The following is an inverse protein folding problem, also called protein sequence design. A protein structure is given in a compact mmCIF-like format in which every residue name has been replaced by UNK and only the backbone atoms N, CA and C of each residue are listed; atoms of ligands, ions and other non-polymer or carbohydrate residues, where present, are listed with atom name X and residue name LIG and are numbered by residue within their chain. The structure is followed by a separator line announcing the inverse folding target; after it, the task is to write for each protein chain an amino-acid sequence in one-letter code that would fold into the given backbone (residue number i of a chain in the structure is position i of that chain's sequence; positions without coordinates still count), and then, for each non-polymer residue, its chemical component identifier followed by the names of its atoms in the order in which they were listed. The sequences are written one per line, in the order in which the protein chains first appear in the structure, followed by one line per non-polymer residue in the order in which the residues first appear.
data_IF_462939957964
#
_entry.id   IF_462939957964
#
_cell.length_a   1.000
_cell.length_b   1.000
_cell.length_c   1.000
_cell.angle_alpha   90.00
_cell.angle_beta   90.00
_cell.angle_gamma   90.00
#
_symmetry.space_group_name_H-M   'P 1'
#
loop_
_entity.id
_entity.type
_entity.pdbx_description
1 polymer ?
#
# COMPACT_ATOMS: atom_id res chain seq x y z
N UNK A 1 -8.88 13.41 0.13
CA UNK A 1 -8.58 12.07 0.31
C UNK A 1 -8.91 11.39 1.06
N UNK A 2 -9.69 10.07 1.12
CA UNK A 2 -10.09 9.39 2.24
C UNK A 2 -9.42 9.15 3.08
N UNK A 3 -9.70 9.34 4.07
CA UNK A 3 -9.21 7.96 5.66
C UNK A 3 -9.48 6.69 5.53
N UNK A 4 -8.94 6.10 6.64
CA UNK A 4 -9.36 5.10 6.99
C UNK A 4 -10.69 4.22 7.45
N UNK A 5 -11.32 5.41 8.04
CA UNK A 5 -12.58 5.21 8.51
C UNK A 5 -13.83 5.71 7.01
N UNK A 6 -13.29 6.52 6.35
CA UNK A 6 -14.17 6.44 5.73
C UNK A 6 -14.05 5.77 4.24
N UNK A 7 -12.71 5.02 4.12
CA UNK A 7 -12.51 3.75 3.05
C UNK A 7 -13.40 2.79 4.07
N UNK A 8 -13.58 2.23 5.12
CA UNK A 8 -14.68 1.30 5.84
C UNK A 8 -15.76 1.44 5.65
N UNK A 9 -16.27 2.59 5.78
CA UNK A 9 -17.92 3.17 5.39
C UNK A 9 -18.01 3.03 3.88
N UNK A 10 -17.36 3.00 2.87
CA UNK A 10 -17.20 3.10 1.59
C UNK A 10 -17.51 1.61 0.64
N UNK A 11 -17.06 0.41 2.06
CA UNK A 11 -17.10 -0.67 2.02
C UNK A 11 -18.68 -1.34 1.98
N UNK A 12 -19.20 -0.25 3.15
CA UNK A 12 -20.70 -0.65 3.08
C UNK A 12 -22.20 0.03 1.71
N UNK A 13 -21.48 -0.34 0.80
CA UNK A 13 -22.64 0.05 -0.38
C UNK A 13 -23.60 -1.41 -0.74
N UNK A 14 -24.24 -0.84 -1.92
CA UNK A 14 -24.89 -2.01 -2.00
C UNK A 14 -24.61 -3.18 -3.25
N UNK A 15 -22.85 -3.61 -3.08
CA UNK A 15 -22.13 -4.48 -3.36
C UNK A 15 -22.68 -5.75 -3.32
N UNK A 16 -22.38 -6.66 -4.35
CA UNK A 16 -23.15 -8.01 -3.49
C UNK A 16 -21.59 -9.00 -4.00
N UNK A 17 -20.84 -9.52 -3.00
CA UNK A 17 -20.13 -10.64 -2.68
C UNK A 17 -20.61 -11.67 -2.60
N UNK A 18 -19.72 -12.82 -2.88
CA UNK A 18 -20.10 -14.23 -3.10
C UNK A 18 -18.96 -14.86 -2.63
N UNK A 19 -19.20 -15.74 -1.73
CA UNK A 19 -17.90 -16.60 -1.04
C UNK A 19 -18.73 -18.10 -0.79
N UNK A 20 -18.09 -19.05 -1.89
CA UNK A 20 -18.20 -20.45 -1.71
C UNK A 20 -20.11 -20.60 -1.69
N UNK A 21 -20.35 -19.93 -3.00
CA UNK A 21 -22.04 -19.58 -2.90
C UNK A 21 -22.94 -19.36 -2.26
N UNK A 22 -22.46 -18.58 -1.18
CA UNK A 22 -22.92 -17.79 0.64
C UNK A 22 -22.63 -16.46 -0.22
N UNK A 23 -24.09 -15.50 -0.24
CA UNK A 23 -23.99 -14.24 0.07
C UNK A 23 -23.35 -13.91 1.01
N UNK A 24 -22.54 -12.79 0.96
CA UNK A 24 -21.78 -11.66 2.27
C UNK A 24 -22.56 -10.63 2.34
N UNK A 25 -23.17 -10.59 3.46
CA UNK A 25 -23.64 -9.33 4.22
C UNK A 25 -22.41 -8.21 4.12
N UNK A 26 -21.71 -8.15 4.90
CA UNK A 26 -20.62 -7.04 5.02
C UNK A 26 -19.24 -7.57 4.95
N UNK A 27 -18.57 -6.90 4.06
CA UNK A 27 -17.16 -7.79 3.76
C UNK A 27 -16.62 -6.98 4.79
N UNK A 28 -16.66 -5.82 5.70
CA UNK A 28 -15.53 -5.35 6.19
C UNK A 28 -15.85 -6.25 8.21
N UNK A 29 -17.01 -7.10 8.16
CA UNK A 29 -16.74 -8.12 9.28
C UNK A 29 -16.74 -9.07 9.01
N UNK A 30 -16.90 -9.62 7.77
CA UNK A 30 -16.66 -10.84 7.35
C UNK A 30 -15.42 -11.37 7.48
N UNK A 31 -15.37 -12.70 8.27
CA UNK A 31 -13.74 -13.27 8.30
C UNK A 31 -13.17 -13.38 7.29
N UNK A 32 -12.91 -13.74 6.32
CA UNK A 32 -12.21 -13.89 5.22
C UNK A 32 -11.62 -12.40 4.72
N UNK A 33 -12.47 -11.10 4.75
CA UNK A 33 -11.81 -10.46 4.35
C UNK A 33 -12.07 -8.96 5.55
N UNK A 34 -12.24 -9.26 6.60
CA UNK A 34 -12.13 -8.45 7.19
C UNK A 34 -10.88 -7.69 7.70
N UNK A 35 -9.64 -8.67 7.52
CA UNK A 35 -8.10 -8.31 7.62
C UNK A 35 -8.10 -7.15 6.63
N UNK A 36 -8.38 -7.91 4.89
CA UNK A 36 -7.89 -7.08 4.02
C UNK A 36 -8.37 -5.70 3.88
N UNK A 37 -10.24 -5.46 4.31
CA UNK A 37 -10.35 -4.51 4.17
C UNK A 37 -9.69 -3.61 5.66
N UNK A 38 -8.97 -3.78 6.60
CA UNK A 38 -8.47 -3.66 7.66
C UNK A 38 -6.96 -2.73 6.85
N UNK A 39 -6.50 -3.49 6.32
CA UNK A 39 -5.02 -3.39 6.03
C UNK A 39 -5.14 -2.68 4.64
N UNK A 40 -6.24 -2.17 4.02
CA UNK A 40 -6.08 -0.36 2.93
C UNK A 40 -7.02 0.53 4.25
N UNK A 41 -7.70 0.12 4.96
CA UNK A 41 -8.35 1.18 6.23
C UNK A 41 -6.20 2.04 6.77
N UNK A 42 -5.70 1.43 6.88
CA UNK A 42 -4.19 1.65 7.45
C UNK A 42 -3.68 2.39 6.21
N UNK A 43 -3.83 1.98 4.81
CA UNK A 43 -3.08 2.94 3.81
C UNK A 43 -4.08 4.24 3.63
N UNK A 44 -5.11 4.40 4.01
CA UNK A 44 -5.58 5.47 3.59
C UNK A 44 -5.52 6.60 5.01
N UNK A 45 -5.18 5.48 6.45
CA UNK A 45 -4.92 6.36 7.53
C UNK A 45 -3.68 7.36 7.05
N UNK A 46 -2.71 6.49 6.38
CA UNK A 46 -1.00 6.70 6.07
C UNK A 46 -0.92 7.94 5.17
N UNK A 47 -2.03 8.18 4.37
CA UNK A 47 -2.47 9.79 3.71
C UNK A 47 -2.40 10.67 4.75
N UNK A 48 -2.61 10.72 5.74
CA UNK A 48 -2.60 11.87 7.08
C UNK A 48 -1.81 11.47 8.18
N UNK A 49 -1.49 10.64 8.30
CA UNK A 49 -0.28 10.31 9.02
C UNK A 49 1.02 11.34 8.91
N UNK A 50 1.40 12.14 9.75
CA UNK A 50 2.02 13.06 10.05
C UNK A 50 3.48 12.72 9.43
N UNK A 51 4.46 11.31 9.74
CA UNK A 51 5.48 10.69 9.19
C UNK A 51 5.48 10.64 7.83
N UNK A 52 4.59 9.90 7.23
CA UNK A 52 4.02 8.95 6.18
C UNK A 52 3.39 9.90 5.27
N UNK A 53 2.82 10.54 5.11
CA UNK A 53 2.12 11.57 4.32
C UNK A 53 3.02 12.70 3.70
N UNK A 54 4.18 13.04 3.95
CA UNK A 54 5.25 13.38 3.31
C UNK A 54 6.16 12.42 2.09
N UNK A 55 6.09 10.89 2.37
CA UNK A 55 6.63 10.37 1.52
C UNK A 55 5.64 10.10 0.74
N UNK A 56 4.45 10.23 1.33
CA UNK A 56 3.24 8.93 0.32
C UNK A 56 2.63 10.42 -0.94
N UNK A 57 2.24 11.94 -0.17
CA UNK A 57 1.67 12.65 -1.03
C UNK A 57 1.99 13.78 -1.65
N UNK A 58 1.73 14.62 -2.61
CA UNK A 58 2.54 15.70 -2.92
C UNK A 58 1.21 16.65 -3.60
N UNK A 59 1.68 17.52 -3.87
CA UNK A 59 0.41 18.60 -3.97
C UNK A 59 0.81 18.84 -5.72
N UNK A 60 -0.31 18.85 -6.56
CA UNK A 60 0.05 19.01 -8.16
C UNK A 60 -0.10 20.54 -8.51
N UNK A 61 0.36 21.20 -9.54
CA UNK A 61 0.60 22.26 -10.23
C UNK A 61 -0.71 22.75 -9.91
N UNK A 62 -2.14 22.36 -10.21
CA UNK A 62 -3.47 22.58 -9.83
C UNK A 62 -4.02 23.01 -8.62
N UNK A 63 -2.84 22.71 -7.23
CA UNK A 63 -2.87 22.90 -6.07
C UNK A 63 -3.64 21.74 -5.37
N UNK A 64 -3.66 20.61 -5.90
CA UNK A 64 -4.16 19.11 -5.61
C UNK A 64 -3.56 18.44 -4.79
N UNK A 65 -3.74 18.11 -3.76
CA UNK A 65 -3.16 17.04 -2.92
C UNK A 65 -3.20 15.58 -3.50
N UNK A 66 -2.71 14.61 -3.47
CA UNK A 66 -2.58 13.62 -4.16
C UNK A 66 -1.64 12.61 -4.08
N UNK A 67 -1.80 11.28 -4.06
CA UNK A 67 -0.65 10.42 -3.97
C UNK A 67 0.64 11.01 -5.06
N UNK A 68 2.21 10.56 -4.65
CA UNK A 68 2.87 10.71 -5.54
C UNK A 68 2.65 10.13 -7.08
N UNK A 69 2.57 8.58 -6.61
CA UNK A 69 2.24 7.63 -7.73
C UNK A 69 1.02 8.38 -8.85
N UNK A 70 -0.13 9.05 -8.48
CA UNK A 70 -1.08 9.63 -9.56
C UNK A 70 -0.31 11.01 -10.22
N UNK A 71 0.16 11.70 -9.48
CA UNK A 71 0.98 12.59 -10.11
C UNK A 71 1.16 12.37 -11.33
N UNK A 72 1.60 13.37 -12.25
CA UNK A 72 2.40 13.19 -13.86
C UNK A 72 3.54 13.43 -13.80
N UNK A 73 4.75 12.50 -13.85
CA UNK A 73 6.19 12.68 -13.57
C UNK A 73 6.52 13.38 -14.50
N UNK A 74 7.23 14.61 -13.96
CA UNK A 74 8.22 15.73 -15.02
C UNK A 74 9.61 15.08 -15.02
N UNK A 75 10.18 15.00 -14.11
CA UNK A 75 11.59 14.59 -14.08
C UNK A 75 12.14 13.29 -13.36
N UNK A 76 13.12 13.04 -13.09
CA UNK A 76 13.64 11.86 -12.11
C UNK A 76 13.52 11.78 -10.96
N UNK A 77 13.30 12.88 -10.57
CA UNK A 77 12.51 13.00 -9.09
C UNK A 77 11.59 12.49 -8.81
N UNK A 78 10.54 13.02 -9.53
CA UNK A 78 8.92 12.66 -9.52
C UNK A 78 9.13 11.19 -9.36
N UNK A 79 9.83 10.25 -10.58
CA UNK A 79 9.94 8.97 -10.76
C UNK A 79 10.16 8.42 -9.44
N UNK A 80 11.23 8.83 -8.68
CA UNK A 80 12.06 8.40 -7.68
C UNK A 80 10.66 8.54 -6.13
N UNK A 81 10.26 9.67 -6.18
CA UNK A 81 9.05 9.84 -5.38
C UNK A 81 7.94 9.07 -5.14
N UNK A 82 7.66 8.94 -6.62
CA UNK A 82 6.62 7.80 -7.20
C UNK A 82 6.57 6.22 -6.40
N UNK A 83 8.02 5.98 -7.11
CA UNK A 83 8.47 4.38 -6.22
C UNK A 83 8.63 4.16 -4.71
N UNK A 84 9.05 5.26 -4.22
CA UNK A 84 8.99 5.20 -2.18
C UNK A 84 8.01 5.55 -1.77
N UNK A 85 7.01 6.17 -2.78
CA UNK A 85 5.51 5.85 -2.15
C UNK A 85 4.94 4.46 -2.32
N UNK A 86 5.02 4.03 -3.66
CA UNK A 86 4.33 2.78 -3.64
C UNK A 86 5.51 1.43 -2.64
N UNK A 87 6.67 1.86 -2.58
CA UNK A 87 7.37 1.13 -1.47
C UNK A 87 6.47 1.08 0.16
N UNK A 88 6.54 2.67 0.10
CA UNK A 88 6.30 2.70 1.56
C UNK A 88 4.69 2.19 1.81
N UNK A 89 3.90 2.33 0.66
CA UNK A 89 2.59 1.49 0.70
C UNK A 89 2.81 -0.02 1.23
N UNK A 90 3.78 -0.40 -0.22
CA UNK A 90 3.81 -2.50 0.22
C UNK A 90 4.36 -2.32 1.63
N UNK A 91 5.16 -1.98 1.98
CA UNK A 91 5.58 -2.30 3.97
C UNK A 91 4.48 -2.32 4.30
N UNK A 92 3.13 -1.41 4.54
CA UNK A 92 1.85 -1.58 5.54
C UNK A 92 1.14 -2.25 4.81
N UNK A 93 1.04 -3.25 3.61
CA UNK A 93 0.04 -4.18 3.75
C UNK A 93 1.24 -5.40 3.81
N UNK A 94 2.20 -5.98 3.95
CA UNK A 94 3.22 -6.26 4.36
C UNK A 94 3.54 -6.82 5.58
N UNK A 95 3.64 -5.88 6.30
CA UNK A 95 4.01 -6.16 7.57
C UNK A 95 2.99 -6.39 8.30
N UNK A 96 1.58 -6.19 7.77
CA UNK A 96 0.01 -6.75 8.49
C UNK A 96 0.71 -8.70 8.15
N UNK A 97 1.17 -8.89 6.98
CA UNK A 97 1.26 -10.29 6.83
C UNK A 97 2.31 -11.08 7.48
N UNK A 98 3.28 -10.08 8.10
CA UNK A 98 4.34 -10.72 9.11
C UNK A 98 4.47 -10.50 10.76
N UNK A 99 3.24 -9.96 11.03
CA UNK A 99 2.37 -9.91 11.99
C UNK A 99 1.68 -10.97 12.68
N UNK A 100 0.73 -11.87 11.30
CA UNK A 100 -0.19 -12.41 11.50
C UNK A 100 0.26 -13.97 11.92
N UNK A 101 -0.61 -14.05 13.10
CA UNK A 101 0.13 -15.11 13.96
C UNK A 101 0.26 -16.29 13.32
N UNK A 102 -0.68 -17.00 12.40
CA UNK A 102 -0.30 -18.31 11.73
C UNK A 102 0.34 -17.89 9.93
N UNK A 103 0.56 -17.05 10.00
CA UNK A 103 1.49 -16.85 8.78
C UNK A 103 3.11 -16.34 8.71
N UNK A 104 3.24 -16.00 10.10
CA UNK A 104 4.58 -15.39 9.80
C UNK A 104 5.71 -16.85 10.24
N UNK A 105 5.22 -17.78 11.07
CA UNK A 105 5.86 -18.62 11.47
C UNK A 105 6.53 -19.46 10.25
N UNK A 106 5.37 -19.35 9.15
CA UNK A 106 5.68 -20.16 7.70
C UNK A 106 6.31 -19.19 7.04
N UNK A 107 5.95 -17.79 6.89
CA UNK A 107 7.04 -16.93 5.56
C UNK A 107 8.25 -16.48 6.34
N UNK A 108 8.43 -16.17 7.44
CA UNK A 108 9.97 -15.73 7.94
C UNK A 108 11.25 -16.73 7.95
N UNK A 109 10.65 -18.00 7.78
CA UNK A 109 11.97 -18.65 7.56
C UNK A 109 12.50 -18.80 5.84
N UNK A 110 11.00 -18.20 4.81
CA UNK A 110 11.71 -18.13 3.56
C UNK A 110 12.31 -16.35 3.26
N UNK A 111 11.49 -15.39 4.35
CA UNK A 111 12.29 -14.01 3.79
C UNK A 111 13.52 -14.10 5.03
N UNK A 112 14.11 -14.81 5.65
CA UNK A 112 15.47 -14.61 6.50
C UNK A 112 16.28 -15.36 5.41
N UNK A 113 15.96 -16.45 4.19
CA UNK A 113 16.76 -16.65 3.59
C UNK A 113 17.02 -16.12 2.18
N UNK A 114 16.22 -15.18 2.14
CA UNK A 114 16.22 -14.16 1.14
C UNK A 114 17.68 -13.56 1.16
N UNK A 115 18.23 -13.10 0.19
CA UNK A 115 19.79 -12.77 -0.26
C UNK A 115 19.46 -11.25 0.20
N UNK A 116 20.77 -10.98 1.17
CA UNK A 116 20.88 -9.56 1.43
C UNK A 116 20.23 -8.06 0.83
N UNK A 117 20.64 -8.70 -0.77
CA UNK A 117 20.08 -7.70 -1.56
C UNK A 117 18.89 -7.51 -1.61
N UNK A 118 17.90 -8.77 -1.30
CA UNK A 118 16.19 -8.48 -1.42
C UNK A 118 16.05 -7.94 -0.38
N UNK A 119 17.10 -7.97 1.19
CA UNK A 119 16.34 -7.47 1.96
C UNK A 119 16.35 -5.80 2.27
N UNK A 120 17.83 -5.22 1.65
CA UNK A 120 17.86 -4.38 1.94
C UNK A 120 17.66 -3.94 0.13
N UNK A 121 16.68 -3.98 -0.80
CA UNK A 121 16.37 -3.12 -2.01
C UNK A 121 15.57 -1.99 -1.59
N UNK A 122 17.01 -1.34 -1.43
CA UNK A 122 16.77 0.39 -1.82
C UNK A 122 16.86 0.40 -3.39
N UNK A 123 15.61 0.35 -3.79
CA UNK A 123 16.05 0.60 -5.58
C UNK A 123 16.97 1.50 -5.90
N UNK A 124 17.92 1.44 -6.13
CA UNK A 124 18.72 2.38 -6.61
C UNK A 124 18.37 3.07 -8.00
N UNK A 125 18.56 4.42 -8.22
CA UNK A 125 18.07 5.00 -9.72
C UNK A 125 18.32 4.98 -10.62
N UNK A 126 17.89 4.47 -11.58
CA UNK A 126 18.24 3.62 -12.91
C UNK A 126 19.61 5.00 -12.92
N UNK A 127 20.47 4.50 -13.17
CA UNK A 127 21.64 5.21 -14.20
C UNK A 127 21.39 4.87 -15.67
N UNK A 128 21.37 5.76 -16.32
CA UNK A 128 20.67 6.36 -17.53
C UNK A 128 21.92 6.04 -18.58
N UNK A 129 22.01 4.58 -18.74
CA UNK A 129 23.09 4.27 -20.14
C UNK A 129 22.46 4.85 -21.08
N UNK A 130 23.21 5.89 -21.44
CA UNK A 130 22.46 6.40 -23.00
C UNK A 130 23.25 4.91 -23.83
N UNK A 131 22.47 4.50 -24.69
CA UNK A 131 22.80 3.36 -26.37
C UNK A 131 23.05 4.57 -26.61
N UNK A 132 24.08 3.76 -28.10
CA UNK A 132 24.93 4.35 -28.71
C UNK A 132 24.06 5.27 -30.22
#
# INVERSE_FOLDING_TARGET
MMNGKEYMESLRDNRVVYLNGEKIDDVTEHPAYQNSARSFARMYDALHDEKQQPILTTVTEEGIRTHKFFKEPKDADDLIGARDAIAEWSKLIMDLWAEHRTIKPLLLPIYERLPTTMKDLKIAPATGTKKP
#
